data_IF_289977024156
#
_entry.id   IF_289977024156
#
_cell.length_a   1.000
_cell.length_b   1.000
_cell.length_c   1.000
_cell.angle_alpha   90.00
_cell.angle_beta   90.00
_cell.angle_gamma   90.00
#
_symmetry.space_group_name_H-M   'P 1'
#
loop_
_entity.id
_entity.type
_entity.pdbx_description
1 polymer ?
#
# COMPACT_ATOMS: atom_id res chain seq x y z
N UNK A 1 -26.28 -6.42 -23.32
CA UNK A 1 -25.14 -6.30 -22.31
C UNK A 1 -24.05 -6.17 -23.32
N UNK A 2 -23.23 -5.54 -22.95
CA UNK A 2 -21.59 -5.54 -23.38
C UNK A 2 -20.62 -6.15 -22.23
N UNK A 3 -19.88 -6.94 -22.59
CA UNK A 3 -18.84 -7.23 -21.67
C UNK A 3 -17.97 -6.55 -20.51
N UNK A 4 -17.76 -6.10 -21.03
CA UNK A 4 -16.42 -4.77 -20.91
C UNK A 4 -17.82 -3.57 -19.46
N UNK A 5 -18.84 -4.23 -19.56
CA UNK A 5 -19.72 -3.31 -18.35
C UNK A 5 -19.63 -4.40 -16.75
N UNK A 6 -19.33 -6.10 -17.16
CA UNK A 6 -19.27 -6.20 -15.86
C UNK A 6 -17.49 -6.51 -14.93
N UNK A 7 -17.09 -5.41 -15.78
CA UNK A 7 -15.78 -4.92 -14.79
C UNK A 7 -15.90 -4.09 -14.17
N UNK A 8 -15.09 -3.89 -13.00
CA UNK A 8 -15.29 -2.69 -12.23
C UNK A 8 -14.14 -1.63 -12.52
N UNK A 9 -13.44 -1.98 -13.59
CA UNK A 9 -12.28 -0.74 -14.51
C UNK A 9 -12.14 -1.19 -15.74
N UNK A 10 -11.99 -0.29 -16.35
CA UNK A 10 -11.65 -0.49 -17.86
C UNK A 10 -11.20 -1.16 -18.12
N UNK A 11 -11.30 -2.24 -19.20
CA UNK A 11 -10.18 -2.99 -19.14
C UNK A 11 -8.98 -2.63 -20.70
N UNK A 12 -9.40 -1.42 -20.87
CA UNK A 12 -8.27 -1.03 -22.04
C UNK A 12 -7.26 -0.19 -21.29
N UNK A 13 -7.02 -0.11 -19.95
CA UNK A 13 -6.24 1.30 -19.60
C UNK A 13 -5.11 0.55 -19.17
N UNK A 14 -4.20 1.63 -19.12
CA UNK A 14 -2.67 1.40 -19.14
C UNK A 14 -2.44 0.47 -18.20
N UNK A 15 -1.87 -0.66 -17.73
CA UNK A 15 -1.48 -1.49 -16.41
C UNK A 15 0.31 -1.33 -16.75
N UNK A 16 0.86 -1.20 -15.66
CA UNK A 16 2.41 -1.55 -15.52
C UNK A 16 2.60 -2.78 -15.35
N UNK A 17 2.59 -3.95 -16.23
CA UNK A 17 3.20 -5.00 -15.87
C UNK A 17 4.43 -5.52 -15.54
N UNK A 18 5.48 -4.18 -14.77
CA UNK A 18 6.58 -4.73 -13.99
C UNK A 18 6.53 -3.47 -13.25
N UNK A 19 6.90 -3.77 -11.61
CA UNK A 19 7.17 -2.67 -10.64
C UNK A 19 8.75 -2.68 -10.79
N UNK A 20 9.14 -1.16 -10.69
CA UNK A 20 10.24 -0.81 -10.71
C UNK A 20 10.51 0.16 -9.47
N UNK A 21 11.62 0.20 -8.43
CA UNK A 21 11.76 1.05 -7.47
C UNK A 21 11.87 1.95 -7.90
N UNK A 22 12.46 2.11 -8.90
CA UNK A 22 13.17 3.74 -9.95
C UNK A 22 11.97 4.46 -10.34
N UNK A 23 10.62 4.00 -10.69
CA UNK A 23 9.50 4.62 -10.87
C UNK A 23 9.19 4.76 -9.84
N UNK A 24 9.01 6.43 -10.27
CA UNK A 24 8.27 7.20 -8.39
C UNK A 24 7.79 8.42 -9.55
N UNK A 25 7.61 8.71 -10.34
CA UNK A 25 6.72 9.39 -11.24
C UNK A 25 4.99 9.61 -10.74
N UNK A 26 4.82 10.95 -10.38
CA UNK A 26 3.42 10.68 -9.69
C UNK A 26 2.30 10.09 -10.58
N UNK A 27 1.93 9.64 -11.75
CA UNK A 27 1.04 9.28 -12.47
C UNK A 27 1.47 7.52 -11.88
N UNK A 28 2.27 7.47 -12.28
CA UNK A 28 2.91 5.72 -12.03
C UNK A 28 2.88 5.27 -10.46
N UNK A 29 2.94 6.43 -9.39
CA UNK A 29 2.61 5.75 -7.89
C UNK A 29 1.03 5.88 -7.61
N UNK A 30 0.39 7.02 -8.58
CA UNK A 30 -1.50 6.52 -8.23
C UNK A 30 -1.64 5.37 -9.25
N UNK A 31 -1.41 4.75 -10.13
CA UNK A 31 -1.88 3.67 -10.92
C UNK A 31 -1.74 2.55 -10.09
N UNK A 32 -0.13 2.34 -8.97
CA UNK A 32 -0.33 1.34 -8.62
C UNK A 32 -0.86 1.38 -7.34
N UNK A 33 -1.00 2.70 -6.51
CA UNK A 33 -1.95 2.39 -5.47
C UNK A 33 -3.19 2.05 -5.74
N UNK A 34 -3.73 2.69 -6.81
CA UNK A 34 -4.92 2.27 -7.32
C UNK A 34 -5.33 0.58 -7.68
N UNK A 35 -4.42 0.54 -8.25
CA UNK A 35 -4.65 -1.11 -8.51
C UNK A 35 -3.76 -2.02 -7.91
N UNK A 36 -3.70 -1.73 -7.05
CA UNK A 36 -3.26 -2.84 -5.60
C UNK A 36 -4.06 -3.39 -5.10
N UNK A 37 -4.35 -4.72 -5.04
CA UNK A 37 -5.38 -5.31 -4.78
C UNK A 37 -5.13 -6.04 -3.06
N UNK A 38 -5.99 -5.57 -2.18
CA UNK A 38 -5.42 -6.59 -1.06
C UNK A 38 -6.38 -7.82 -0.61
N UNK A 39 -5.71 -8.37 -0.55
CA UNK A 39 -6.00 -10.09 -0.52
C UNK A 39 -5.96 -10.53 0.78
N UNK A 40 -6.79 -11.77 1.76
CA UNK A 40 -7.13 -11.93 3.04
C UNK A 40 -5.62 -12.02 3.56
N UNK A 41 -4.50 -12.75 2.87
CA UNK A 41 -3.14 -13.04 3.18
C UNK A 41 -2.35 -11.53 2.98
N UNK A 42 -2.83 -11.42 2.18
CA UNK A 42 -1.76 -10.03 2.23
C UNK A 42 -2.12 -9.00 3.48
N UNK A 43 -3.57 -8.90 3.56
CA UNK A 43 -3.95 -7.75 4.49
C UNK A 43 -3.59 -8.70 6.20
N UNK A 44 -2.96 -9.68 6.16
CA UNK A 44 -2.40 -10.62 7.33
C UNK A 44 -0.78 -9.57 7.50
N UNK A 45 -0.76 -9.74 6.27
CA UNK A 45 1.12 -9.68 6.60
C UNK A 45 0.38 -7.84 6.67
N UNK A 46 -0.41 -6.94 6.41
CA UNK A 46 -0.05 -5.37 6.82
C UNK A 46 -0.06 -5.37 7.89
N UNK A 47 -1.43 -6.27 8.46
CA UNK A 47 -1.68 -6.11 10.11
C UNK A 47 -0.32 -6.73 10.87
N UNK A 48 0.14 -7.77 10.71
CA UNK A 48 1.54 -8.02 11.06
C UNK A 48 2.31 -7.05 11.40
N UNK A 49 2.67 -6.00 9.85
CA UNK A 49 3.54 -4.93 10.05
C UNK A 49 3.48 -4.09 11.00
N UNK A 50 2.27 -3.38 11.08
CA UNK A 50 1.43 -2.28 11.61
C UNK A 50 1.88 -2.78 13.09
N UNK A 51 1.46 -4.14 13.19
CA UNK A 51 1.75 -4.63 15.37
C UNK A 51 3.12 -4.20 15.53
N UNK A 52 4.49 -4.49 14.79
CA UNK A 52 5.50 -4.59 15.02
C UNK A 52 6.15 -2.98 14.80
N UNK A 53 5.49 -1.83 13.78
CA UNK A 53 6.28 -0.84 13.76
C UNK A 53 5.44 0.24 14.91
N UNK A 54 3.93 0.61 14.71
CA UNK A 54 3.04 0.94 15.87
C UNK A 54 3.98 1.03 17.35
N UNK A 55 4.49 0.29 18.16
CA UNK A 55 4.82 0.47 19.29
C UNK A 55 6.32 1.65 19.21
N UNK A 56 6.71 1.55 18.58
CA UNK A 56 7.78 2.66 17.71
C UNK A 56 7.54 4.04 17.74
N UNK A 57 5.79 4.22 16.94
CA UNK A 57 5.43 5.44 16.79
C UNK A 57 5.27 5.97 18.25
N UNK A 58 4.39 4.79 19.15
CA UNK A 58 3.85 5.45 20.62
C UNK A 58 4.53 5.55 21.19
N UNK A 59 5.76 4.94 21.52
CA UNK A 59 6.70 4.97 22.67
C UNK A 59 8.17 5.95 22.65
N UNK A 60 8.32 6.74 22.67
CA UNK A 60 9.83 7.32 22.03
C UNK A 60 11.24 6.58 22.69
N UNK A 61 10.57 5.84 23.92
CA UNK A 61 11.63 4.89 24.59
C UNK A 61 11.60 3.47 23.69
N UNK A 62 10.76 3.08 23.27
CA UNK A 62 10.67 2.29 22.45
C UNK A 62 11.37 2.08 20.57
N UNK A 63 11.19 3.40 20.27
CA UNK A 63 11.76 3.84 19.39
C UNK A 63 13.02 3.99 19.24
N UNK A 64 14.10 3.93 20.35
CA UNK A 64 15.14 3.44 20.32
C UNK A 64 16.04 2.17 20.19
N UNK A 65 14.91 1.18 20.49
CA UNK A 65 14.90 -0.51 20.29
C UNK A 65 14.71 -0.74 19.21
N UNK A 66 13.93 0.23 18.36
CA UNK A 66 12.60 -0.06 16.84
C UNK A 66 13.93 0.75 16.13
N UNK A 67 15.06 1.75 15.77
CA UNK A 67 16.22 1.82 15.35
C UNK A 67 16.70 0.71 14.84
N UNK A 68 16.59 -0.40 15.94
CA UNK A 68 17.29 -1.28 15.35
C UNK A 68 15.77 -2.76 14.58
N UNK A 69 14.75 -2.18 14.77
CA UNK A 69 13.90 -3.34 14.05
C UNK A 69 13.76 -3.23 12.74
N UNK A 70 13.78 -4.80 12.16
CA UNK A 70 14.20 -4.99 10.55
C UNK A 70 13.20 -6.20 10.37
N UNK A 71 12.33 -5.76 8.92
CA UNK A 71 11.45 -6.43 8.88
C UNK A 71 11.95 -7.00 7.52
N UNK A 72 11.84 -8.73 7.34
CA UNK A 72 12.45 -9.39 6.43
C UNK A 72 10.92 -10.09 5.58
N UNK A 73 11.14 -9.60 4.26
CA UNK A 73 9.56 -10.19 3.53
C UNK A 73 10.21 -11.69 2.56
N UNK A 74 9.91 -12.70 2.41
CA UNK A 74 10.28 -13.66 1.93
C UNK A 74 9.53 -13.98 0.88
N UNK A 75 9.80 -15.09 0.18
CA UNK A 75 8.52 -15.34 -0.79
C UNK A 75 8.99 -16.26 -2.28
N UNK A 76 8.57 -16.61 -3.17
CA UNK A 76 8.76 -17.06 -4.06
C UNK A 76 9.10 -15.89 -5.81
N UNK A 77 9.74 -16.05 -6.58
CA UNK A 77 9.33 -15.49 -7.86
C UNK A 77 8.12 -15.28 -7.95
N UNK A 78 8.06 -13.79 -8.44
CA UNK A 78 6.83 -13.15 -8.55
C UNK A 78 5.62 -13.00 -7.59
N UNK A 79 6.00 -13.64 -6.70
CA UNK A 79 5.03 -13.18 -5.12
C UNK A 79 4.84 -11.92 -4.81
N UNK A 80 5.29 -10.93 -5.28
CA UNK A 80 4.77 -9.20 -4.86
C UNK A 80 5.30 -8.42 -4.00
N UNK A 81 6.32 -9.69 -4.13
CA UNK A 81 7.38 -8.90 -2.66
C UNK A 81 8.26 -7.32 -2.22
N UNK A 82 8.67 -7.02 -3.81
CA UNK A 82 9.05 -5.76 -4.11
C UNK A 82 8.03 -4.54 -3.85
N UNK A 83 6.79 -5.17 -4.52
CA UNK A 83 6.17 -4.26 -4.74
C UNK A 83 5.54 -3.87 -3.18
N UNK A 84 5.13 -5.17 -2.29
CA UNK A 84 4.43 -5.07 -1.20
C UNK A 84 5.04 -4.28 -0.60
N UNK A 85 6.92 -4.06 -0.12
CA UNK A 85 8.09 -2.65 0.17
C UNK A 85 7.89 -1.08 -0.47
N UNK A 86 7.11 -1.15 -1.68
CA UNK A 86 6.85 -0.12 -2.38
C UNK A 86 5.69 0.43 -2.43
N UNK A 87 4.84 -0.23 -1.91
CA UNK A 87 3.17 0.09 -1.58
C UNK A 87 3.51 0.43 0.04
N UNK A 88 4.01 -0.18 1.02
CA UNK A 88 4.36 0.01 2.36
C UNK A 88 5.02 1.60 2.46
N UNK A 89 6.28 1.75 2.00
CA UNK A 89 7.01 2.87 2.02
C UNK A 89 5.67 4.07 1.39
N UNK A 90 4.93 4.15 0.35
CA UNK A 90 4.40 4.96 -0.25
C UNK A 90 2.99 5.46 0.87
N UNK A 91 2.68 4.15 1.77
CA UNK A 91 1.68 4.58 3.09
C UNK A 91 2.34 5.23 3.78
N UNK A 92 3.31 4.62 4.63
CA UNK A 92 4.73 5.23 5.29
C UNK A 92 4.76 6.37 4.89
N UNK A 93 5.33 7.19 4.12
CA UNK A 93 5.32 8.15 3.96
C UNK A 93 3.38 8.94 3.62
N UNK A 94 2.77 8.09 3.88
CA UNK A 94 1.83 9.00 3.13
C UNK A 94 1.88 9.85 1.83
N UNK A 95 2.28 9.39 0.63
CA UNK A 95 2.50 10.37 -0.64
C UNK A 95 1.47 10.72 -1.47
N UNK A 96 1.30 12.38 -1.51
CA UNK A 96 0.18 12.63 -2.04
C UNK A 96 0.73 12.25 -3.53
N UNK A 97 -0.26 12.23 -4.23
CA UNK A 97 -0.28 11.81 -5.89
C UNK A 97 -1.54 12.09 -6.51
N UNK A 98 -1.39 12.59 -8.04
CA UNK A 98 -2.41 13.23 -9.14
C UNK A 98 -2.68 12.50 -9.82
N UNK A 99 -3.50 12.07 -10.88
CA UNK A 99 -4.08 11.18 -11.81
C UNK A 99 -5.58 12.17 -12.51
N UNK A 100 -4.94 12.49 -13.50
CA UNK A 100 -5.99 13.64 -14.53
C UNK A 100 -6.65 14.00 -13.32
N UNK A 101 -5.83 15.17 -12.94
CA UNK A 101 -6.89 16.49 -12.13
C UNK A 101 -7.32 15.50 -10.80
N UNK A 102 -7.44 14.65 -10.21
CA UNK A 102 -7.95 13.77 -9.12
C UNK A 102 -6.35 14.04 -8.29
N UNK A 103 -6.57 14.69 -6.67
CA UNK A 103 -5.72 14.47 -6.22
C UNK A 103 -6.07 13.61 -5.01
N UNK A 104 -4.70 12.50 -4.66
CA UNK A 104 -5.28 11.49 -3.65
C UNK A 104 -3.66 11.12 -2.58
N UNK A 105 -4.30 10.96 -1.49
CA UNK A 105 -3.05 10.03 -0.69
C UNK A 105 -2.78 8.84 -0.75
N UNK A 106 -1.82 8.52 -0.26
CA UNK A 106 -2.02 6.95 -0.40
C UNK A 106 -2.85 6.41 0.82
N UNK A 107 -2.82 7.06 1.81
CA UNK A 107 -4.11 6.52 2.63
C UNK A 107 -5.48 6.38 2.30
N UNK A 108 -5.99 7.43 1.06
CA UNK A 108 -7.06 7.33 0.76
C UNK A 108 -7.46 6.03 0.09
N UNK A 109 -6.57 5.85 -0.48
CA UNK A 109 -6.80 4.33 -1.42
C UNK A 109 -7.12 3.31 -0.81
N UNK A 110 -6.55 2.90 -0.05
CA UNK A 110 -6.18 1.97 1.30
C UNK A 110 -7.87 2.14 2.05
N UNK A 111 -8.52 3.21 2.60
CA UNK A 111 -9.61 3.67 3.11
C UNK A 111 -10.82 2.94 2.26
N UNK A 112 -10.89 2.84 0.97
CA UNK A 112 -11.33 2.91 0.07
C UNK A 112 -11.38 1.02 -0.07
N UNK A 113 -10.26 0.47 0.28
CA UNK A 113 -10.06 -0.88 0.10
C UNK A 113 -10.02 -2.04 1.53
N UNK A 114 -10.21 -0.96 2.71
CA UNK A 114 -10.40 -1.80 4.09
C UNK A 114 -11.34 -0.97 4.85
N UNK A 115 -12.27 -0.75 4.60
CA UNK A 115 -13.59 -0.01 4.93
C UNK A 115 -14.05 -0.60 5.76
N UNK A 116 -14.17 -1.88 6.02
CA UNK A 116 -14.48 -2.67 7.15
C UNK A 116 -14.09 -2.62 8.25
N UNK A 117 -12.05 -2.36 8.31
CA UNK A 117 -11.09 -2.88 9.04
C UNK A 117 -10.69 -1.32 9.37
N UNK A 118 -11.64 -0.71 10.85
CA UNK A 118 -11.16 0.45 11.15
C UNK A 118 -9.94 0.62 12.41
N UNK A 119 -9.89 -0.63 12.92
CA UNK A 119 -8.26 -0.70 13.87
C UNK A 119 -7.02 -0.78 12.69
N UNK A 120 -6.92 -1.42 11.34
CA UNK A 120 -6.12 -1.21 10.71
C UNK A 120 -5.49 0.05 10.12
N UNK A 121 -6.97 0.75 9.75
CA UNK A 121 -7.12 1.88 9.10
C UNK A 121 -6.40 3.47 10.14
N UNK A 122 -7.21 2.71 11.18
CA UNK A 122 -6.68 4.11 12.77
C UNK A 122 -5.06 3.85 12.88
N UNK A 123 -4.23 2.26 12.47
CA UNK A 123 -2.79 2.43 12.67
C UNK A 123 -2.32 2.98 11.60
N UNK A 124 -2.51 2.41 10.42
CA UNK A 124 -1.88 3.67 8.64
C UNK A 124 -2.09 4.88 8.97
N UNK A 125 -3.22 5.40 9.71
CA UNK A 125 -3.29 6.68 9.73
C UNK A 125 -2.43 7.73 11.15
N UNK A 126 -1.41 7.07 11.82
CA UNK A 126 -0.90 7.49 13.00
C UNK A 126 0.51 7.30 12.66
N UNK A 127 0.58 5.90 11.70
CA UNK A 127 1.99 5.86 11.16
C UNK A 127 2.82 6.91 10.43
#
# INVERSE_FOLDING_TARGET
MQLQQLFNKDITRPINGVVKADQVENDTVFIELDEYVITAELKGHIEQFFKYYMPSVDDPKKASMTGKSGIWVSGFFGSGKSHFIKIMSYLLKNVETTHEGVNKRAIDFFEQKLEEDQMLLGDMRRA
#
